data_IF_592437355429
#
_entry.id   IF_592437355429
#
_cell.length_a   1.000
_cell.length_b   1.000
_cell.length_c   1.000
_cell.angle_alpha   90.00
_cell.angle_beta   90.00
_cell.angle_gamma   90.00
#
_symmetry.space_group_name_H-M   'P 1'
#
loop_
_entity.id
_entity.type
_entity.pdbx_description
1 polymer ?
#
# COMPACT_ATOMS: atom_id res chain seq x y z
N UNK A 1 28.19 -4.21 35.04
CA UNK A 1 27.87 -5.27 34.38
C UNK A 1 26.54 -4.27 33.04
N UNK A 2 27.20 -3.85 32.17
CA UNK A 2 25.62 -3.17 31.29
C UNK A 2 26.26 -4.11 30.06
N UNK A 3 25.88 -5.28 29.68
CA UNK A 3 25.90 -5.82 28.66
C UNK A 3 26.10 -5.08 27.18
N UNK A 4 26.88 -5.49 26.70
CA UNK A 4 26.96 -5.21 25.10
C UNK A 4 26.06 -5.84 24.19
N UNK A 5 25.31 -4.26 23.97
CA UNK A 5 23.97 -4.31 22.90
C UNK A 5 24.90 -5.04 21.51
N UNK A 6 24.99 -6.20 21.30
CA UNK A 6 25.83 -6.65 20.13
C UNK A 6 24.62 -6.05 19.35
N UNK A 7 24.89 -4.94 18.33
CA UNK A 7 23.99 -4.55 16.81
C UNK A 7 24.09 -5.75 16.07
N UNK A 8 23.22 -6.47 16.27
CA UNK A 8 22.35 -7.45 15.09
C UNK A 8 21.74 -7.03 13.66
N UNK A 9 23.15 -7.21 13.17
CA UNK A 9 22.17 -6.51 11.63
C UNK A 9 21.91 -7.58 10.82
N UNK A 10 20.64 -7.15 10.81
CA UNK A 10 19.43 -8.28 10.25
C UNK A 10 20.07 -7.86 8.82
N UNK A 11 20.57 -8.84 7.85
CA UNK A 11 20.36 -8.89 6.48
C UNK A 11 19.38 -8.69 5.58
N UNK A 12 19.42 -8.95 4.69
CA UNK A 12 17.68 -8.44 3.77
C UNK A 12 17.95 -9.83 3.17
N UNK A 13 16.74 -11.06 3.27
CA UNK A 13 17.26 -12.24 2.67
C UNK A 13 16.41 -12.04 1.40
N UNK A 14 15.43 -11.88 0.78
CA UNK A 14 14.55 -11.58 0.27
C UNK A 14 13.38 -10.44 -0.37
N UNK A 15 13.10 -10.09 -1.44
CA UNK A 15 12.54 -9.22 -1.75
C UNK A 15 11.04 -9.66 -2.65
N UNK A 16 9.54 -9.73 -1.59
CA UNK A 16 8.17 -9.71 -2.34
C UNK A 16 7.58 -8.51 -2.94
N UNK A 17 7.43 -8.65 -4.28
CA UNK A 17 6.63 -8.37 -4.68
C UNK A 17 4.80 -7.96 -4.44
N UNK A 18 4.36 -7.32 -4.32
CA UNK A 18 2.93 -7.97 -4.14
C UNK A 18 1.88 -6.35 -4.32
N UNK A 19 1.05 -6.23 -4.04
CA UNK A 19 -0.03 -5.34 -3.83
C UNK A 19 -0.49 -4.92 -2.45
N UNK A 20 -0.75 -4.24 -2.08
CA UNK A 20 -1.41 -3.46 -0.65
C UNK A 20 -2.83 -3.61 -0.58
N UNK A 21 -3.55 -4.32 0.47
CA UNK A 21 -4.75 -4.27 0.84
C UNK A 21 -5.52 -2.62 1.34
N UNK A 22 -6.52 -2.49 0.79
CA UNK A 22 -7.06 -1.21 1.79
C UNK A 22 -7.22 -1.90 2.95
N UNK A 23 -7.34 -2.97 3.70
CA UNK A 23 -7.08 -3.09 4.94
C UNK A 23 -5.62 -2.66 5.43
N UNK A 24 -4.61 -2.71 4.52
CA UNK A 24 -2.97 -2.42 5.25
C UNK A 24 -2.84 -1.33 5.09
N UNK A 25 -3.53 -0.43 3.94
CA UNK A 25 -3.05 0.64 3.79
C UNK A 25 -3.84 1.55 5.00
N UNK A 26 -5.20 1.18 5.27
CA UNK A 26 -5.77 1.99 6.36
C UNK A 26 -4.61 1.76 7.75
N UNK A 27 -4.65 0.36 7.63
CA UNK A 27 -3.58 0.06 9.10
C UNK A 27 -2.15 0.72 9.62
N UNK A 28 -1.83 1.00 8.13
CA UNK A 28 -0.41 1.83 7.75
C UNK A 28 -0.60 3.29 8.36
N UNK A 29 -2.00 3.69 7.77
CA UNK A 29 -2.25 4.92 7.92
C UNK A 29 -2.43 5.85 9.24
N UNK A 30 -2.17 7.16 9.25
CA UNK A 30 -2.28 7.95 10.59
C UNK A 30 -3.22 8.57 10.40
N UNK A 31 -3.95 8.80 9.52
CA UNK A 31 -4.74 9.63 9.31
C UNK A 31 -5.08 9.92 7.58
N UNK A 32 -6.69 9.85 7.69
CA UNK A 32 -7.42 9.95 6.51
C UNK A 32 -7.30 11.88 5.96
N UNK A 33 -6.85 11.71 4.51
CA UNK A 33 -7.15 13.08 3.98
C UNK A 33 -8.20 13.37 3.28
N UNK A 34 -9.13 14.17 3.50
CA UNK A 34 -10.14 14.90 3.21
C UNK A 34 -10.46 16.22 2.72
N UNK A 35 -8.92 16.78 2.43
CA UNK A 35 -8.88 18.34 1.58
C UNK A 35 -7.73 18.19 0.73
N UNK A 36 -7.84 18.66 -0.36
CA UNK A 36 -6.62 18.83 -1.25
C UNK A 36 -5.71 20.74 -0.47
N UNK A 37 -6.71 20.96 0.21
CA UNK A 37 -6.06 22.82 0.77
C UNK A 37 -4.63 22.18 2.02
N UNK A 38 -3.68 22.94 1.49
CA UNK A 38 -2.76 23.01 2.54
C UNK A 38 -2.47 23.98 3.61
N UNK A 39 -2.98 24.71 3.80
CA UNK A 39 -2.61 25.93 4.95
C UNK A 39 -4.01 26.59 4.65
N UNK A 40 -4.32 27.66 5.52
CA UNK A 40 -5.43 28.26 5.64
C UNK A 40 -5.26 29.77 5.84
N UNK A 41 -6.15 30.51 5.74
CA UNK A 41 -5.63 31.97 5.19
C UNK A 41 -4.81 32.78 6.55
N UNK A 42 -4.50 31.91 7.84
CA UNK A 42 -3.31 32.28 8.82
C UNK A 42 -2.24 31.92 7.96
N UNK A 43 -2.15 30.67 7.12
CA UNK A 43 -0.81 29.89 7.07
C UNK A 43 -0.50 29.09 8.06
N UNK A 44 -1.50 28.48 8.67
CA UNK A 44 -1.76 27.24 9.39
C UNK A 44 -2.28 25.92 9.26
N UNK A 45 -1.32 24.89 8.74
CA UNK A 45 -1.89 23.71 8.22
C UNK A 45 -3.15 23.39 8.98
N UNK A 46 -3.63 22.36 7.47
CA UNK A 46 -5.56 22.35 7.72
C UNK A 46 -5.02 21.07 8.03
N UNK A 47 -5.87 21.07 9.51
CA UNK A 47 -6.30 19.41 9.92
C UNK A 47 -6.70 18.31 8.67
N UNK A 48 -6.39 16.91 8.67
CA UNK A 48 -6.83 16.48 7.12
C UNK A 48 -6.83 16.91 5.91
N UNK A 49 -5.88 17.57 5.63
CA UNK A 49 -5.10 18.27 4.73
C UNK A 49 -3.71 17.57 4.23
N UNK A 50 -3.27 17.91 3.08
CA UNK A 50 -1.88 17.44 2.89
C UNK A 50 -1.26 17.78 3.57
N UNK A 51 -1.21 18.91 4.33
CA UNK A 51 0.20 19.29 5.22
C UNK A 51 -0.16 19.00 6.41
N UNK A 52 -0.68 17.64 6.69
CA UNK A 52 -1.74 17.76 8.32
C UNK A 52 -0.13 16.89 9.04
N UNK A 53 0.16 17.62 10.30
CA UNK A 53 1.49 17.07 10.78
C UNK A 53 1.29 15.71 11.55
N UNK A 54 0.83 15.16 11.27
CA UNK A 54 0.64 13.40 11.56
C UNK A 54 1.41 12.75 10.71
N UNK A 55 1.40 13.13 9.32
CA UNK A 55 2.41 12.69 8.31
C UNK A 55 3.70 13.15 8.49
N UNK A 56 4.05 13.95 9.17
CA UNK A 56 5.33 14.64 9.39
C UNK A 56 5.50 16.06 9.36
N UNK A 57 6.49 17.12 10.08
CA UNK A 57 6.62 18.54 9.53
C UNK A 57 7.83 18.90 9.31
N UNK A 58 7.55 20.02 8.48
CA UNK A 58 9.14 20.65 8.07
C UNK A 58 9.53 21.71 8.65
N UNK A 59 8.57 22.24 9.21
CA UNK A 59 9.20 23.58 9.74
C UNK A 59 10.16 23.23 10.86
N UNK A 60 11.22 24.08 11.14
CA UNK A 60 12.27 24.08 12.34
C UNK A 60 11.11 23.98 13.80
N UNK A 61 11.44 23.39 14.79
CA UNK A 61 11.10 23.75 15.87
C UNK A 61 9.48 23.08 16.08
N UNK A 62 8.75 22.48 14.69
CA UNK A 62 7.83 21.64 15.52
C UNK A 62 7.75 20.23 14.96
N UNK A 63 7.31 19.46 16.16
CA UNK A 63 7.35 18.13 16.46
C UNK A 63 5.82 17.18 15.53
N UNK A 64 6.26 16.23 14.81
CA UNK A 64 5.15 15.52 14.54
C UNK A 64 4.55 15.24 15.08
N UNK A 65 3.00 15.12 14.86
CA UNK A 65 2.01 14.52 16.06
C UNK A 65 2.09 12.60 16.12
N UNK A 66 2.51 12.34 15.40
CA UNK A 66 2.49 10.79 15.42
C UNK A 66 3.86 10.22 16.46
N UNK A 67 5.07 10.95 16.19
CA UNK A 67 6.46 10.33 16.40
C UNK A 67 7.09 11.10 17.42
N UNK A 68 6.71 12.38 17.21
CA UNK A 68 6.80 13.64 18.47
C UNK A 68 8.68 13.62 18.10
N UNK A 69 9.52 13.48 16.99
CA UNK A 69 10.18 13.82 16.75
C UNK A 69 10.01 15.53 15.90
N UNK A 70 11.17 15.76 15.85
CA UNK A 70 11.53 16.67 14.61
C UNK A 70 11.36 16.90 13.09
N UNK A 71 11.34 17.28 12.30
CA UNK A 71 12.08 17.18 10.83
C UNK A 71 12.81 16.53 10.52
N UNK A 72 14.41 16.67 11.30
CA UNK A 72 15.73 16.75 10.88
C UNK A 72 15.15 14.79 11.12
N UNK A 73 14.45 14.21 12.14
CA UNK A 73 14.37 12.57 13.06
C UNK A 73 13.51 11.81 12.63
N UNK A 74 12.39 12.91 11.67
CA UNK A 74 10.72 12.20 11.29
C UNK A 74 11.00 11.41 10.00
N UNK A 75 10.63 9.83 10.44
CA UNK A 75 10.69 9.57 8.93
C UNK A 75 9.73 9.82 7.77
N UNK A 76 8.66 10.23 8.19
CA UNK A 76 7.25 10.49 7.45
C UNK A 76 6.49 9.31 8.11
N UNK A 77 4.70 9.75 7.73
CA UNK A 77 4.11 9.05 8.40
C UNK A 77 3.06 8.90 6.88
N UNK A 78 2.60 7.48 6.83
CA UNK A 78 1.64 7.77 5.54
C UNK A 78 0.21 7.58 6.36
N UNK A 79 -0.24 8.73 4.99
CA UNK A 79 -1.72 9.18 4.84
C UNK A 79 -2.35 8.32 3.94
N UNK A 80 -4.11 7.95 3.69
CA UNK A 80 -4.59 7.35 2.84
C UNK A 80 -5.67 8.21 3.02
N UNK A 81 -5.95 8.27 1.20
CA UNK A 81 -7.11 8.98 0.47
C UNK A 81 -8.17 7.80 0.68
N UNK A 82 -9.24 8.16 1.14
CA UNK A 82 -10.38 7.36 0.85
C UNK A 82 -11.46 7.68 -0.50
N UNK A 83 -11.22 6.82 -1.33
CA UNK A 83 -11.92 7.12 -2.58
C UNK A 83 -13.03 6.67 -2.38
N UNK A 84 -14.59 7.41 -2.74
CA UNK A 84 -15.73 7.57 -2.68
C UNK A 84 -16.18 6.03 -3.61
N UNK A 85 -15.40 5.69 -4.80
CA UNK A 85 -14.98 4.08 -5.43
C UNK A 85 -14.43 3.60 -5.73
N UNK A 86 -14.59 2.33 -5.71
CA UNK A 86 -13.04 1.45 -6.96
C UNK A 86 -12.55 2.09 -8.25
N UNK A 87 -11.50 2.67 -8.27
CA UNK A 87 -11.15 3.15 -9.33
C UNK A 87 -9.86 2.05 -10.15
N UNK A 88 -10.26 1.33 -11.35
CA UNK A 88 -9.28 0.54 -11.82
C UNK A 88 -7.57 1.24 -11.87
N UNK A 89 -7.01 0.48 -11.63
CA UNK A 89 -5.83 0.95 -11.54
C UNK A 89 -5.05 0.75 -13.05
N UNK A 90 -4.94 1.86 -13.72
CA UNK A 90 -4.27 2.09 -15.11
C UNK A 90 -3.39 0.78 -15.69
N UNK A 91 -2.27 0.80 -14.89
CA UNK A 91 -1.44 -0.15 -14.77
C UNK A 91 -1.86 -1.78 -15.08
N UNK A 92 -3.31 -2.00 -14.33
CA UNK A 92 -3.94 -3.35 -14.53
C UNK A 92 -4.94 -2.98 -15.41
N UNK A 93 -5.02 -2.22 -16.32
CA UNK A 93 -6.55 -1.98 -16.93
C UNK A 93 -6.21 -3.43 -17.82
N UNK A 94 -5.01 -3.46 -18.35
CA UNK A 94 -5.04 -4.24 -19.66
C UNK A 94 -5.26 -5.74 -19.28
N UNK A 95 -4.61 -6.20 -18.26
CA UNK A 95 -4.84 -7.26 -17.46
C UNK A 95 -6.12 -7.65 -17.33
N UNK A 96 -7.07 -6.44 -16.25
CA UNK A 96 -8.21 -6.61 -16.36
C UNK A 96 -8.96 -6.87 -17.20
N UNK A 97 -8.79 -6.30 -18.00
CA UNK A 97 -9.60 -6.18 -19.75
C UNK A 97 -9.66 -7.64 -20.62
N UNK A 98 -8.13 -8.64 -20.43
CA UNK A 98 -7.63 -9.32 -20.89
C UNK A 98 -8.54 -10.67 -20.08
N UNK A 99 -8.11 -10.60 -19.09
CA UNK A 99 -9.54 -11.71 -18.30
C UNK A 99 -10.82 -11.40 -18.20
N UNK A 100 -11.36 -10.34 -18.16
CA UNK A 100 -12.81 -10.04 -18.49
C UNK A 100 -13.09 -10.83 -19.85
N UNK A 101 -12.09 -10.76 -20.97
CA UNK A 101 -12.00 -11.47 -21.99
C UNK A 101 -12.59 -12.99 -22.17
N UNK A 102 -11.92 -14.24 -20.95
CA UNK A 102 -12.10 -15.30 -20.97
C UNK A 102 -12.25 -15.59 -19.65
N UNK A 103 -13.95 -14.89 -19.24
CA UNK A 103 -14.40 -15.49 -18.00
C UNK A 103 -15.80 -15.36 -18.89
N UNK A 104 -17.04 -16.32 -18.11
CA UNK A 104 -18.24 -16.27 -18.25
C UNK A 104 -18.59 -15.39 -17.84
N UNK A 105 -19.61 -14.19 -17.88
CA UNK A 105 -20.59 -13.01 -17.36
C UNK A 105 -21.35 -13.40 -16.86
N UNK A 106 -21.92 -14.42 -16.92
CA UNK A 106 -23.05 -15.02 -16.06
C UNK A 106 -22.34 -16.08 -14.56
N UNK A 107 -21.60 -16.66 -14.82
CA UNK A 107 -20.72 -17.97 -14.30
C UNK A 107 -19.68 -17.22 -13.24
N UNK A 108 -19.22 -16.74 -14.11
CA UNK A 108 -17.55 -16.41 -13.72
C UNK A 108 -16.25 -17.73 -13.63
N UNK A 109 -17.23 -18.64 -14.45
CA UNK A 109 -16.23 -19.77 -14.96
C UNK A 109 -15.08 -19.06 -16.29
N UNK A 110 -13.88 -19.62 -16.21
CA UNK A 110 -13.18 -19.46 -17.01
C UNK A 110 -13.80 -20.00 -18.69
N UNK A 111 -13.72 -19.43 -19.40
CA UNK A 111 -13.87 -19.83 -21.03
C UNK A 111 -13.09 -20.96 -21.61
N UNK A 112 -12.55 -22.01 -21.15
CA UNK A 112 -11.91 -22.78 -20.79
C UNK A 112 -12.16 -24.41 -20.72
N UNK A 113 -12.27 -25.35 -22.14
CA UNK A 113 -12.44 -26.79 -21.63
C UNK A 113 -11.77 -27.15 -20.16
N UNK A 114 -12.39 -28.57 -19.73
CA UNK A 114 -12.42 -28.57 -18.14
C UNK A 114 -11.24 -29.51 -18.12
N UNK A 115 -10.32 -30.08 -19.44
CA UNK A 115 -9.14 -30.72 -19.99
C UNK A 115 -8.20 -30.23 -19.77
N UNK A 116 -8.63 -28.96 -20.96
CA UNK A 116 -7.16 -27.66 -20.21
C UNK A 116 -7.01 -27.16 -19.26
N UNK A 117 -8.51 -27.02 -18.30
CA UNK A 117 -8.46 -26.42 -17.19
C UNK A 117 -7.46 -27.04 -15.94
N UNK A 118 -7.67 -28.49 -16.16
CA UNK A 118 -7.03 -29.45 -15.44
C UNK A 118 -5.64 -29.83 -15.74
N UNK A 119 -5.54 -29.51 -17.06
CA UNK A 119 -3.79 -30.17 -17.10
C UNK A 119 -2.89 -28.55 -17.06
N UNK A 120 -3.69 -27.71 -17.35
CA UNK A 120 -3.05 -26.19 -16.95
C UNK A 120 -2.78 -25.94 -15.34
N UNK A 121 -3.95 -26.58 -14.31
CA UNK A 121 -3.99 -26.59 -12.74
C UNK A 121 -2.72 -27.98 -12.88
N UNK A 122 -2.37 -29.36 -12.93
CA UNK A 122 -1.32 -29.62 -13.08
C UNK A 122 -0.11 -29.42 -13.03
N UNK A 123 -0.24 -28.62 -14.35
CA UNK A 123 1.09 -27.68 -14.88
C UNK A 123 1.48 -26.86 -13.65
N UNK A 124 0.60 -25.84 -13.27
CA UNK A 124 0.62 -25.13 -11.90
C UNK A 124 1.36 -25.58 -10.73
N UNK A 125 1.01 -26.55 -10.55
CA UNK A 125 0.98 -27.32 -9.14
C UNK A 125 2.89 -28.04 -9.25
N UNK A 126 2.94 -28.42 -10.59
CA UNK A 126 4.58 -29.05 -10.72
C UNK A 126 5.60 -27.73 -10.32
N UNK A 127 5.04 -26.69 -11.06
CA UNK A 127 6.07 -25.15 -10.89
C UNK A 127 6.04 -24.80 -9.37
N UNK A 128 5.46 -24.77 -8.70
CA UNK A 128 4.75 -24.44 -7.18
C UNK A 128 5.94 -25.10 -6.59
N UNK A 129 6.24 -26.58 -6.80
CA UNK A 129 7.06 -27.55 -6.20
C UNK A 129 8.04 -26.99 -6.48
N UNK A 130 9.04 -26.51 -7.94
CA UNK A 130 10.25 -26.63 -8.35
C UNK A 130 10.69 -25.12 -7.74
N UNK A 131 10.04 -24.12 -6.86
CA UNK A 131 9.81 -23.12 -6.74
C UNK A 131 9.89 -22.78 -5.01
#
# INVERSE_FOLDING_TARGET
MSAIEEAYQKVIDQIKFGILSPQEIRKMSVVEIQTADTYDEDGAVIPSGLMDSRLGVLEPGQRCRTCGNTSARCPGHFGHIELAVPIIHVEFAEVIYNLLQVICRNCGRILLPEKTVKALRARMERLNRML
#
